data_IF_025666629530
#
_entry.id   IF_025666629530
#
_cell.length_a   1.000
_cell.length_b   1.000
_cell.length_c   1.000
_cell.angle_alpha   90.00
_cell.angle_beta   90.00
_cell.angle_gamma   90.00
#
_symmetry.space_group_name_H-M   'P 1'
#
loop_
_entity.id
_entity.type
_entity.pdbx_description
1 polymer ?
#
# COMPACT_ATOMS: atom_id res chain seq x y z
N UNK A 1 -8.57 7.53 20.07
CA UNK A 1 -8.02 6.26 19.23
C UNK A 1 -7.10 8.06 18.29
N UNK A 2 -5.55 7.82 18.09
CA UNK A 2 -5.56 8.97 17.24
C UNK A 2 -5.22 8.48 15.78
N UNK A 3 -5.74 9.33 15.06
CA UNK A 3 -6.30 8.95 13.97
C UNK A 3 -4.62 9.31 12.93
N UNK A 4 -4.41 8.52 12.44
CA UNK A 4 -3.05 8.96 11.45
C UNK A 4 -3.96 9.47 10.09
N UNK A 5 -3.73 10.81 10.11
CA UNK A 5 -4.06 11.45 9.09
C UNK A 5 -2.85 11.89 7.61
N UNK A 6 -3.15 12.42 6.77
CA UNK A 6 -2.19 12.83 5.69
C UNK A 6 -1.26 13.79 5.96
N UNK A 7 -1.56 14.47 6.81
CA UNK A 7 -0.54 15.33 7.81
C UNK A 7 0.54 14.89 8.56
N UNK A 8 0.22 14.17 9.77
CA UNK A 8 1.03 13.00 9.75
C UNK A 8 2.30 12.57 9.61
N UNK A 9 1.04 11.57 8.46
CA UNK A 9 1.90 11.14 7.53
C UNK A 9 3.18 11.73 6.57
N UNK A 10 3.11 13.04 6.27
CA UNK A 10 4.29 13.71 5.77
C UNK A 10 5.26 13.92 6.88
N UNK A 11 4.60 14.38 7.82
CA UNK A 11 5.48 14.92 9.18
C UNK A 11 6.38 13.62 9.43
N UNK A 12 6.07 12.28 9.48
CA UNK A 12 6.56 11.14 10.01
C UNK A 12 6.66 10.06 9.16
N UNK A 13 7.88 10.19 7.72
CA UNK A 13 7.99 9.29 6.14
C UNK A 13 8.57 8.18 6.97
N UNK A 14 9.45 8.41 8.14
CA UNK A 14 9.93 6.76 8.23
C UNK A 14 9.50 6.22 9.16
N UNK A 15 8.41 6.23 9.76
CA UNK A 15 7.28 5.75 10.59
C UNK A 15 7.36 3.91 9.96
N UNK A 16 7.66 3.11 10.67
CA UNK A 16 7.10 1.61 10.69
C UNK A 16 5.92 1.32 10.30
N UNK A 17 5.44 0.71 9.52
CA UNK A 17 4.43 0.01 9.21
C UNK A 17 4.29 -1.37 8.88
N UNK A 18 3.07 -1.81 9.24
CA UNK A 18 3.06 -3.09 9.20
C UNK A 18 2.86 -3.59 7.60
N UNK A 19 3.04 -3.33 7.07
CA UNK A 19 3.04 -3.66 4.88
C UNK A 19 3.04 -5.06 4.95
N UNK A 20 4.28 -5.68 5.30
CA UNK A 20 4.52 -7.33 5.04
C UNK A 20 3.51 -8.11 5.86
N UNK A 21 2.78 -7.79 7.37
CA UNK A 21 2.03 -8.37 7.60
C UNK A 21 0.32 -8.45 6.79
N UNK A 22 0.44 -7.59 6.04
CA UNK A 22 -0.65 -7.02 4.94
C UNK A 22 -0.78 -7.60 3.81
N UNK A 23 0.38 -8.77 3.64
CA UNK A 23 0.78 -9.07 2.15
C UNK A 23 1.31 -8.29 1.24
N UNK A 24 1.80 -7.18 1.87
CA UNK A 24 2.43 -6.40 0.56
C UNK A 24 3.68 -6.70 0.16
N UNK A 25 4.61 -6.66 -1.08
CA UNK A 25 6.13 -6.93 -1.20
C UNK A 25 6.40 -5.49 -0.60
N UNK A 26 7.66 -4.81 -0.73
CA UNK A 26 8.41 -4.26 -0.11
C UNK A 26 8.11 -3.25 -1.95
N UNK A 27 8.81 -3.87 -2.55
CA UNK A 27 8.57 -3.24 -3.91
C UNK A 27 6.83 -2.38 -3.89
N UNK A 28 5.81 -2.82 -3.83
CA UNK A 28 4.93 -2.41 -3.93
C UNK A 28 4.58 -1.44 -2.58
N UNK A 29 5.11 -1.52 -1.37
CA UNK A 29 4.95 -0.44 -0.67
C UNK A 29 5.68 0.71 -1.17
N UNK A 30 6.89 0.77 -1.75
CA UNK A 30 7.91 1.86 -2.41
C UNK A 30 6.89 2.54 -3.34
N UNK A 31 6.35 1.56 -3.65
CA UNK A 31 5.49 2.28 -5.00
C UNK A 31 4.19 2.59 -4.34
N UNK A 32 3.51 2.99 -3.69
CA UNK A 32 2.79 3.58 -2.90
C UNK A 32 3.49 4.55 -2.33
N UNK A 33 4.42 4.38 -1.67
CA UNK A 33 5.08 6.01 -1.11
C UNK A 33 5.62 6.64 -2.26
N UNK A 34 5.83 6.35 -3.53
CA UNK A 34 6.17 7.04 -4.60
C UNK A 34 4.70 7.72 -5.53
N UNK A 35 3.69 7.09 -5.73
CA UNK A 35 2.59 7.26 -5.74
C UNK A 35 1.81 8.28 -4.84
N UNK A 36 1.89 7.88 -3.49
CA UNK A 36 1.25 9.22 -2.89
C UNK A 36 2.07 10.81 -2.47
N UNK A 37 3.54 10.20 -2.78
CA UNK A 37 4.60 11.43 -2.31
C UNK A 37 4.99 11.24 -0.90
N UNK A 38 4.62 10.30 -0.20
CA UNK A 38 4.81 10.53 1.22
C UNK A 38 4.46 8.81 1.70
N UNK A 39 4.85 8.46 3.09
CA UNK A 39 4.39 7.25 3.51
C UNK A 39 2.94 7.59 3.28
N UNK A 40 1.60 6.10 3.01
CA UNK A 40 0.33 5.68 3.42
C UNK A 40 0.08 5.94 4.54
N UNK A 41 -1.34 6.52 5.11
CA UNK A 41 -2.07 6.69 6.62
C UNK A 41 -2.11 5.21 6.49
N UNK A 42 -2.65 4.71 7.80
CA UNK A 42 -2.90 3.10 8.17
C UNK A 42 -4.27 2.99 7.42
N UNK A 43 -5.15 3.59 7.13
CA UNK A 43 -6.25 3.57 6.39
C UNK A 43 -5.80 3.28 4.94
N UNK A 44 -5.05 4.07 4.21
CA UNK A 44 -4.65 4.04 2.75
C UNK A 44 -3.49 2.67 2.30
N UNK A 45 -2.64 2.40 3.48
CA UNK A 45 -2.20 1.12 3.79
C UNK A 45 -2.94 -0.14 3.52
N UNK A 46 -4.03 -0.18 4.56
CA UNK A 46 -4.87 -1.55 4.45
C UNK A 46 -5.85 -1.52 3.03
N UNK A 47 -6.33 -0.41 2.83
CA UNK A 47 -7.10 -0.02 1.42
C UNK A 47 -5.39 -0.85 0.02
N UNK A 48 -4.68 -0.09 0.27
CA UNK A 48 -3.37 -1.04 -1.06
C UNK A 48 -3.67 -2.33 -0.77
N UNK A 49 -3.23 -2.71 0.22
CA UNK A 49 -2.97 -4.05 0.68
C UNK A 49 -4.59 -5.32 0.11
N UNK A 50 -5.24 -4.52 0.12
CA UNK A 50 -6.73 -5.46 -0.98
C UNK A 50 -6.87 -5.38 -1.96
N UNK A 51 -6.38 -3.84 -2.73
CA UNK A 51 -6.56 -3.83 -3.71
C UNK A 51 -5.27 -4.79 -4.48
N UNK A 52 -4.37 -4.47 -4.32
CA UNK A 52 -3.14 -5.75 -4.95
C UNK A 52 -3.09 -6.41 -4.43
N UNK A 53 -3.59 -7.25 -3.93
CA UNK A 53 -3.79 -8.64 -3.72
C UNK A 53 -4.20 -9.08 -4.68
N UNK A 54 -3.68 -10.99 -4.91
CA UNK A 54 -3.72 -11.64 -6.24
C UNK A 54 -5.07 -11.56 -6.40
N UNK A 55 -6.60 -11.88 -5.55
CA UNK A 55 -7.80 -12.53 -5.37
C UNK A 55 -8.76 -10.84 -5.94
N UNK A 56 -8.15 -9.45 -5.54
CA UNK A 56 -8.65 -8.02 -6.17
C UNK A 56 -7.60 -8.08 -7.85
N UNK A 57 -6.53 -7.87 -8.04
CA UNK A 57 -5.85 -7.41 -8.79
C UNK A 57 -6.04 -8.47 -10.48
N UNK A 58 -6.27 -9.92 -10.33
CA UNK A 58 -5.99 -10.93 -11.31
C UNK A 58 -4.16 -10.26 -11.74
N UNK A 59 -3.52 -9.70 -11.02
CA UNK A 59 -2.00 -9.72 -11.25
C UNK A 59 -1.45 -10.47 -11.79
N UNK A 60 -1.25 -12.02 -11.41
CA UNK A 60 -0.76 -12.63 -12.25
C UNK A 60 -1.43 -13.98 -13.06
N UNK A 61 -2.90 -13.85 -13.16
CA UNK A 61 -4.09 -14.51 -14.37
C UNK A 61 -3.83 -13.60 -15.64
N UNK A 62 -3.88 -11.89 -14.87
CA UNK A 62 -4.01 -10.74 -16.45
C UNK A 62 -3.32 -10.92 -17.25
N UNK A 63 -1.69 -11.17 -17.20
CA UNK A 63 -0.98 -11.45 -18.57
C UNK A 63 -1.47 -12.64 -19.56
N UNK A 64 -2.26 -13.46 -18.85
CA UNK A 64 -2.71 -14.83 -19.89
C UNK A 64 -3.95 -14.37 -20.68
N UNK A 65 -4.38 -13.46 -20.25
CA UNK A 65 -6.17 -13.21 -20.52
C UNK A 65 -6.02 -11.69 -21.42
N UNK A 66 -4.99 -11.42 -21.58
CA UNK A 66 -4.83 -10.21 -22.69
C UNK A 66 -4.96 -10.75 -23.84
N UNK A 67 -5.70 -11.07 -24.56
CA UNK A 67 -6.11 -11.51 -26.03
C UNK A 67 -6.46 -10.08 -27.08
#
# INVERSE_FOLDING_TARGET
MIIDTTKQAKADPDKEQPWSELGLKKDEYESIREILGRRPTSAELAMYSVMWSEHCSYKSSKIYLRQ
#
